data_IF_705456210125
#
_entry.id   IF_705456210125
#
_cell.length_a   1.000
_cell.length_b   1.000
_cell.length_c   1.000
_cell.angle_alpha   90.00
_cell.angle_beta   90.00
_cell.angle_gamma   90.00
#
_symmetry.space_group_name_H-M   'P 1'
#
loop_
_entity.id
_entity.type
_entity.pdbx_description
1 polymer ?
#
# COMPACT_ATOMS: atom_id res chain seq x y z
N UNK A 1 -32.50 20.01 -7.18
CA UNK A 1 -32.49 18.28 -8.06
C UNK A 1 -32.40 18.72 -9.37
N UNK A 2 -30.84 18.57 -9.95
CA UNK A 2 -30.52 17.94 -11.62
C UNK A 2 -30.80 16.74 -11.94
N UNK A 3 -31.47 16.95 -12.89
CA UNK A 3 -31.61 15.14 -13.25
C UNK A 3 -30.44 15.11 -13.84
N UNK A 4 -30.43 13.39 -13.11
CA UNK A 4 -29.39 12.62 -13.29
C UNK A 4 -29.24 12.15 -14.98
N UNK A 5 -28.33 12.00 -15.27
CA UNK A 5 -28.37 11.69 -17.10
C UNK A 5 -27.95 10.31 -16.74
N UNK A 6 -28.86 10.17 -18.08
CA UNK A 6 -28.84 8.61 -18.46
C UNK A 6 -27.78 7.76 -18.65
N UNK A 7 -27.12 6.51 -18.05
CA UNK A 7 -25.90 6.01 -18.51
C UNK A 7 -26.30 4.57 -19.43
N UNK A 8 -25.95 4.50 -20.55
CA UNK A 8 -25.97 3.14 -21.43
C UNK A 8 -24.75 1.90 -20.66
N UNK A 9 -25.00 1.46 -20.92
CA UNK A 9 -24.29 0.18 -20.68
C UNK A 9 -24.36 -0.71 -22.07
N UNK A 10 -22.55 -1.00 -22.74
CA UNK A 10 -22.81 -1.66 -23.62
C UNK A 10 -21.33 -2.70 -23.44
N UNK A 11 -21.39 -3.86 -24.07
CA UNK A 11 -20.59 -4.74 -23.77
C UNK A 11 -19.60 -5.33 -24.95
N UNK A 12 -18.72 -5.96 -24.38
CA UNK A 12 -17.62 -6.25 -25.80
C UNK A 12 -18.21 -7.76 -25.71
N UNK A 13 -18.38 -8.14 -26.83
CA UNK A 13 -19.07 -9.13 -27.80
C UNK A 13 -17.53 -10.20 -28.49
N UNK A 14 -16.69 -9.90 -28.54
CA UNK A 14 -15.44 -10.06 -29.31
C UNK A 14 -14.45 -11.07 -28.00
N UNK A 15 -13.90 -12.14 -28.39
CA UNK A 15 -12.25 -12.41 -28.21
C UNK A 15 -11.35 -11.69 -27.67
N UNK A 16 -10.94 -10.97 -26.75
CA UNK A 16 -10.48 -9.95 -26.31
C UNK A 16 -9.09 -11.08 -26.48
N UNK A 17 -8.02 -10.92 -26.92
CA UNK A 17 -6.78 -11.04 -27.53
C UNK A 17 -6.20 -10.58 -25.99
N UNK A 18 -6.12 -9.03 -25.78
CA UNK A 18 -4.99 -8.48 -24.95
C UNK A 18 -6.01 -7.26 -24.65
N UNK A 19 -5.71 -7.16 -23.29
CA UNK A 19 -6.51 -5.70 -22.31
C UNK A 19 -6.20 -4.75 -22.82
N UNK A 20 -4.91 -4.10 -23.04
CA UNK A 20 -4.39 -2.65 -23.12
C UNK A 20 -5.20 -2.25 -25.05
N UNK A 21 -5.12 -3.40 -25.80
CA UNK A 21 -5.74 -3.22 -26.97
C UNK A 21 -7.04 -3.21 -27.12
N UNK A 22 -7.99 -3.59 -26.52
CA UNK A 22 -9.43 -3.49 -25.82
C UNK A 22 -9.68 -2.20 -25.43
N UNK A 23 -9.03 -1.85 -24.46
CA UNK A 23 -9.34 -0.42 -23.84
C UNK A 23 -8.71 0.41 -24.93
N UNK A 24 -7.81 0.75 -25.35
CA UNK A 24 -7.08 1.39 -26.65
C UNK A 24 -8.37 1.58 -27.87
N UNK A 25 -9.41 0.33 -28.35
CA UNK A 25 -10.34 0.28 -29.05
C UNK A 25 -11.58 1.37 -28.49
N UNK A 26 -11.73 0.98 -27.14
CA UNK A 26 -12.77 1.20 -26.38
C UNK A 26 -12.81 2.87 -26.68
N UNK A 27 -11.77 2.94 -26.23
CA UNK A 27 -11.37 4.78 -26.36
C UNK A 27 -11.10 5.10 -27.61
N UNK A 28 -10.83 4.87 -28.82
CA UNK A 28 -11.11 5.41 -30.26
C UNK A 28 -12.68 5.73 -30.19
N UNK A 29 -13.62 4.41 -30.44
CA UNK A 29 -14.60 4.30 -30.34
C UNK A 29 -15.58 5.25 -29.74
N UNK A 30 -15.34 5.94 -28.87
CA UNK A 30 -15.98 7.01 -27.99
C UNK A 30 -15.59 7.99 -28.10
N UNK A 31 -13.89 8.67 -28.38
CA UNK A 31 -13.31 9.65 -29.32
C UNK A 31 -14.36 10.17 -30.82
N UNK A 32 -14.45 9.05 -31.48
CA UNK A 32 -15.68 9.24 -32.92
C UNK A 32 -16.36 9.32 -32.56
N UNK A 33 -17.54 8.90 -31.39
CA UNK A 33 -18.32 9.33 -31.21
C UNK A 33 -18.55 10.42 -30.47
N UNK A 34 -18.09 11.37 -29.91
CA UNK A 34 -17.64 12.47 -28.94
C UNK A 34 -17.57 13.74 -29.96
N UNK A 35 -16.57 13.31 -31.65
CA UNK A 35 -16.27 14.46 -32.22
C UNK A 35 -17.34 15.74 -32.68
N UNK A 36 -18.55 14.66 -32.73
CA UNK A 36 -20.11 15.52 -33.63
C UNK A 36 -20.52 16.06 -32.27
N UNK A 37 -20.57 16.00 -30.70
CA UNK A 37 -21.02 16.67 -29.55
C UNK A 37 -20.30 17.89 -28.99
N UNK A 38 -20.98 18.54 -28.28
CA UNK A 38 -21.06 19.76 -27.73
C UNK A 38 -20.94 19.20 -25.91
N UNK A 39 -19.59 20.09 -25.41
CA UNK A 39 -20.08 19.78 -23.64
C UNK A 39 -19.12 19.23 -23.54
N UNK A 40 -18.53 18.39 -22.08
CA UNK A 40 -17.82 17.19 -21.94
C UNK A 40 -17.97 16.02 -22.39
N UNK A 41 -16.43 15.67 -23.23
CA UNK A 41 -15.92 14.79 -23.54
C UNK A 41 -15.55 13.76 -23.10
N UNK A 42 -14.67 13.80 -21.97
CA UNK A 42 -13.51 12.91 -21.22
C UNK A 42 -14.23 11.67 -20.78
N UNK A 43 -12.92 10.50 -21.02
CA UNK A 43 -13.05 9.60 -20.96
C UNK A 43 -12.62 8.85 -19.80
N UNK A 44 -12.71 8.26 -18.85
CA UNK A 44 -12.53 7.04 -17.56
C UNK A 44 -12.64 5.89 -17.68
N UNK A 45 -11.21 5.27 -17.89
CA UNK A 45 -10.85 4.05 -17.93
C UNK A 45 -10.47 3.78 -16.69
N UNK A 46 -10.71 2.45 -15.94
CA UNK A 46 -10.69 2.15 -14.92
C UNK A 46 -9.75 1.06 -14.92
N UNK A 47 -8.55 0.88 -14.13
CA UNK A 47 -7.53 -0.04 -13.87
C UNK A 47 -7.41 -0.88 -12.90
N UNK A 48 -6.91 -1.84 -12.78
CA UNK A 48 -6.47 -2.90 -11.74
C UNK A 48 -5.28 -2.21 -10.51
N UNK A 49 -4.44 -1.85 -11.04
CA UNK A 49 -3.14 -1.07 -11.01
C UNK A 49 -2.48 -0.72 -11.32
N UNK A 50 -1.34 0.14 -10.75
CA UNK A 50 -0.33 0.96 -11.52
C UNK A 50 0.27 0.08 -12.42
N UNK A 51 0.71 -1.12 -12.98
CA UNK A 51 0.95 -1.69 -13.72
C UNK A 51 0.10 -1.89 -15.08
N UNK A 52 -1.61 -1.92 -14.85
CA UNK A 52 -2.50 -1.96 -16.15
C UNK A 52 -2.38 -0.19 -16.23
N UNK A 53 -2.14 0.89 -15.75
CA UNK A 53 -2.67 1.86 -15.91
C UNK A 53 -1.23 2.15 -17.22
N UNK A 54 -0.23 1.93 -16.75
CA UNK A 54 1.35 2.17 -17.71
C UNK A 54 0.91 1.02 -18.83
N UNK A 55 0.26 -0.08 -18.88
CA UNK A 55 -0.21 -0.84 -20.03
C UNK A 55 -1.24 -0.26 -20.82
N UNK A 56 -1.93 0.63 -20.63
CA UNK A 56 -3.05 0.75 -21.33
C UNK A 56 -2.55 2.37 -21.37
N UNK A 57 -1.36 3.47 -20.59
CA UNK A 57 -0.66 4.09 -21.40
C UNK A 57 -0.12 4.42 -22.62
N UNK A 58 0.83 2.92 -22.72
CA UNK A 58 1.55 3.15 -23.44
C UNK A 58 0.51 2.62 -24.74
N UNK A 59 -0.50 1.47 -24.49
CA UNK A 59 -1.25 1.43 -25.94
C UNK A 59 -1.72 2.10 -26.19
N UNK A 60 -2.39 3.05 -25.79
CA UNK A 60 -3.36 4.73 -26.22
C UNK A 60 -2.27 5.88 -26.61
N UNK A 61 -0.97 5.94 -26.05
CA UNK A 61 -0.22 6.45 -26.91
C UNK A 61 0.16 5.97 -27.97
N UNK A 62 0.50 4.31 -28.04
CA UNK A 62 0.69 4.26 -29.23
C UNK A 62 -0.19 3.92 -30.23
N UNK A 63 -1.71 3.43 -29.94
CA UNK A 63 -2.86 4.34 -30.90
C UNK A 63 -2.93 5.48 -31.22
N UNK A 64 -2.90 6.39 -31.03
CA UNK A 64 -2.94 7.88 -31.04
C UNK A 64 -2.09 8.37 -31.60
N UNK A 65 -0.44 7.90 -31.52
CA UNK A 65 0.39 8.63 -31.93
C UNK A 65 0.56 10.35 -31.86
N UNK A 66 1.30 10.76 -33.07
CA UNK A 66 1.39 11.91 -32.81
C UNK A 66 0.29 13.09 -31.64
N UNK A 67 -1.22 12.46 -31.98
CA UNK A 67 -2.02 13.40 -31.07
C UNK A 67 -2.09 12.54 -29.60
N UNK A 68 -1.07 11.94 -29.29
CA UNK A 68 -1.17 11.82 -27.70
C UNK A 68 0.15 12.59 -27.27
N UNK A 69 1.37 13.17 -28.29
CA UNK A 69 2.30 13.64 -28.27
C UNK A 69 2.33 15.15 -28.05
N UNK A 70 1.65 15.22 -29.36
CA UNK A 70 1.87 17.02 -29.23
C UNK A 70 0.31 17.48 -29.03
N UNK A 71 0.89 18.51 -27.81
CA UNK A 71 -0.20 19.08 -27.21
C UNK A 71 -0.80 20.47 -28.21
N UNK A 72 0.17 20.73 -28.87
CA UNK A 72 -0.27 21.92 -29.74
C UNK A 72 -1.07 21.74 -31.01
N UNK A 73 -1.58 20.20 -31.17
CA UNK A 73 -2.52 19.84 -32.20
C UNK A 73 -3.77 19.95 -32.14
N UNK A 74 -4.91 20.68 -32.72
CA UNK A 74 -6.39 20.87 -32.91
C UNK A 74 -6.63 19.78 -32.06
N UNK A 75 -6.66 18.38 -32.78
CA UNK A 75 -6.76 17.18 -32.48
C UNK A 75 -6.54 16.27 -31.32
N UNK A 76 -5.59 16.85 -30.76
CA UNK A 76 -4.84 16.18 -29.52
C UNK A 76 -5.33 15.69 -28.42
N UNK A 77 -5.03 14.79 -28.30
CA UNK A 77 -5.82 13.73 -26.71
C UNK A 77 -4.81 13.84 -25.74
N UNK A 78 -5.05 14.10 -24.76
CA UNK A 78 -4.30 14.11 -23.20
C UNK A 78 -4.59 12.96 -22.36
N UNK A 79 -3.72 12.08 -22.69
CA UNK A 79 -3.60 10.74 -21.44
C UNK A 79 -3.15 10.91 -20.16
N UNK A 80 -3.52 10.73 -19.36
CA UNK A 80 -3.32 11.46 -17.71
C UNK A 80 -3.49 9.24 -16.84
N UNK A 81 -2.99 9.30 -15.89
CA UNK A 81 -3.11 8.49 -15.44
C UNK A 81 -3.06 9.12 -13.80
N UNK A 82 -3.66 8.33 -12.97
CA UNK A 82 -4.42 8.57 -11.61
C UNK A 82 -5.13 7.29 -10.83
N UNK A 83 -3.56 7.51 -9.44
CA UNK A 83 -3.56 6.46 -8.67
C UNK A 83 -3.10 7.37 -7.59
N UNK A 84 -3.20 6.45 -6.34
CA UNK A 84 -2.76 6.73 -4.72
C UNK A 84 -1.16 7.26 -4.77
N UNK A 85 -0.09 6.60 -5.49
CA UNK A 85 1.08 6.33 -5.15
C UNK A 85 1.60 8.23 -6.54
N UNK A 86 0.80 8.90 -7.13
CA UNK A 86 1.35 9.94 -8.12
C UNK A 86 1.61 10.95 -6.74
N UNK A 87 2.50 11.69 -7.23
CA UNK A 87 2.41 13.16 -6.40
C UNK A 87 1.51 14.18 -6.45
N UNK A 88 1.48 14.94 -5.17
CA UNK A 88 -0.11 15.32 -4.76
C UNK A 88 -0.12 16.60 -6.31
N UNK A 89 0.79 16.81 -6.88
CA UNK A 89 0.74 18.04 -8.19
C UNK A 89 0.26 17.15 -9.35
N UNK A 90 1.28 15.97 -9.20
CA UNK A 90 0.62 15.10 -10.67
C UNK A 90 -1.47 14.54 -10.38
N UNK A 91 -1.46 14.34 -9.11
CA UNK A 91 -3.01 14.22 -8.76
C UNK A 91 -3.67 15.15 -9.23
N UNK A 92 -3.43 16.72 -8.92
CA UNK A 92 -4.00 17.72 -9.16
C UNK A 92 -4.59 18.47 -10.63
N UNK A 93 -3.19 17.68 -11.46
CA UNK A 93 -3.32 17.89 -12.74
C UNK A 93 -4.82 17.41 -13.41
N UNK A 94 -5.10 16.60 -13.10
CA UNK A 94 -6.60 15.98 -13.58
C UNK A 94 -8.03 16.91 -13.35
N UNK A 95 -7.76 17.84 -12.26
CA UNK A 95 -8.80 18.67 -11.83
C UNK A 95 -8.75 20.47 -12.87
N UNK A 96 -7.36 20.30 -13.49
CA UNK A 96 -7.17 21.46 -13.95
C UNK A 96 -8.40 21.60 -15.41
N UNK A 97 -8.50 22.68 -15.90
CA UNK A 97 -9.30 23.01 -16.78
C UNK A 97 -8.21 22.66 -18.19
N UNK A 98 -8.79 22.45 -19.18
CA UNK A 98 -8.27 21.71 -20.59
C UNK A 98 -8.58 21.62 -21.87
N UNK A 99 -8.29 21.69 -22.54
CA UNK A 99 -8.63 21.96 -24.36
C UNK A 99 -9.11 21.19 -24.87
N UNK A 100 -8.16 19.47 -24.60
CA UNK A 100 -8.11 19.03 -25.23
C UNK A 100 -9.24 17.80 -24.70
N UNK A 101 -9.85 17.10 -25.95
CA UNK A 101 -10.38 15.47 -25.15
C UNK A 101 -9.21 15.02 -24.22
N UNK A 102 -9.24 14.79 -23.18
CA UNK A 102 -8.69 13.61 -22.04
C UNK A 102 -9.31 12.41 -21.61
N UNK A 103 -8.46 11.46 -21.77
CA UNK A 103 -8.04 9.90 -20.87
C UNK A 103 -7.87 9.86 -19.90
N UNK A 104 -8.17 10.06 -18.43
CA UNK A 104 -8.03 9.58 -17.50
C UNK A 104 -7.78 7.87 -17.53
N UNK A 105 -6.54 7.78 -16.81
CA UNK A 105 -6.50 6.00 -16.23
C UNK A 105 -6.58 6.14 -15.24
N UNK A 106 -7.46 5.50 -14.33
CA UNK A 106 -7.62 5.07 -12.94
C UNK A 106 -8.13 4.24 -12.28
N UNK A 107 -7.24 4.03 -11.14
CA UNK A 107 -7.80 2.72 -10.25
C UNK A 107 -8.97 2.88 -9.75
N UNK A 108 -9.45 2.13 -8.70
CA UNK A 108 -11.09 2.27 -7.90
C UNK A 108 -10.56 3.75 -7.21
N UNK A 109 -10.02 4.13 -6.78
CA UNK A 109 -9.61 5.92 -6.98
C UNK A 109 -10.70 6.61 -6.94
N UNK A 110 -10.89 6.23 -8.64
CA UNK A 110 -12.21 7.25 -9.13
C UNK A 110 -13.44 6.72 -9.24
N UNK A 111 -13.86 5.57 -8.38
CA UNK A 111 -14.50 4.76 -8.37
C UNK A 111 -15.91 5.15 -7.35
N UNK A 112 -14.99 5.76 -6.02
CA UNK A 112 -16.04 6.32 -4.90
C UNK A 112 -15.32 7.26 -4.40
N UNK A 113 -14.10 7.76 -4.05
CA UNK A 113 -13.01 8.46 -3.17
C UNK A 113 -13.26 10.11 -4.01
N UNK A 114 -12.97 9.97 -5.22
CA UNK A 114 -12.51 11.46 -6.52
C UNK A 114 -13.58 11.41 -7.55
N UNK A 115 -14.01 12.67 -7.54
CA UNK A 115 -15.01 12.86 -8.94
C UNK A 115 -13.94 13.90 -9.82
N UNK A 116 -13.78 13.00 -11.13
CA UNK A 116 -12.92 13.90 -11.53
C UNK A 116 -14.09 14.29 -12.89
N UNK A 117 -14.01 16.00 -12.88
CA UNK A 117 -14.77 16.37 -13.79
C UNK A 117 -14.59 16.71 -15.08
N UNK A 118 -15.63 16.79 -15.93
CA UNK A 118 -15.65 16.31 -17.44
C UNK A 118 -16.09 15.04 -18.35
N UNK A 119 -15.74 14.13 -16.67
CA UNK A 119 -16.23 12.36 -17.77
C UNK A 119 -17.24 12.12 -18.06
N UNK A 120 -17.73 11.81 -19.35
CA UNK A 120 -18.87 11.29 -19.81
C UNK A 120 -18.93 9.79 -20.37
N UNK A 121 -17.73 9.63 -20.54
CA UNK A 121 -17.20 8.19 -20.97
C UNK A 121 -16.80 7.40 -19.86
N UNK A 122 -17.13 6.09 -20.06
CA UNK A 122 -16.24 5.31 -19.29
C UNK A 122 -15.88 4.39 -20.07
N UNK A 123 -14.88 3.38 -19.58
CA UNK A 123 -14.46 2.03 -20.50
C UNK A 123 -13.77 1.29 -19.06
N UNK A 124 -14.74 0.41 -18.71
CA UNK A 124 -14.41 -0.58 -17.31
C UNK A 124 -13.96 -1.71 -18.26
N UNK A 125 -12.55 -2.51 -18.04
CA UNK A 125 -11.91 -3.82 -17.35
C UNK A 125 -12.81 -4.94 -16.87
N UNK A 126 -13.28 -4.50 -16.06
CA UNK A 126 -14.25 -5.48 -14.76
C UNK A 126 -13.32 -5.98 -13.88
N UNK A 127 -11.86 -5.44 -13.42
CA UNK A 127 -11.17 -6.18 -12.62
C UNK A 127 -10.97 -4.80 -11.66
N UNK A 128 -10.72 -5.18 -10.42
CA UNK A 128 -9.97 -4.30 -9.05
C UNK A 128 -9.20 -5.01 -8.70
N UNK A 129 -7.81 -4.71 -7.79
CA UNK A 129 -7.21 -4.94 -6.44
C UNK A 129 -8.17 -4.66 -4.90
N UNK A 130 -8.63 -6.28 -4.66
CA UNK A 130 -9.31 -5.93 -3.47
C UNK A 130 -8.76 -6.68 -2.24
N UNK A 131 -9.04 -5.83 -1.14
CA UNK A 131 -7.86 -6.70 -0.11
C UNK A 131 -8.22 -7.43 0.33
N UNK A 132 -7.56 -8.83 0.87
CA UNK A 132 -7.80 -10.03 0.80
C UNK A 132 -7.03 -10.62 1.96
N UNK A 133 -7.42 -11.25 3.37
CA UNK A 133 -6.63 -11.78 4.49
C UNK A 133 -6.50 -13.15 4.49
N UNK A 134 -5.12 -13.23 3.73
CA UNK A 134 -4.67 -15.04 3.57
C UNK A 134 -4.52 -15.86 5.00
N UNK A 135 -5.61 -17.18 5.28
CA UNK A 135 -5.85 -17.28 6.57
C UNK A 135 -4.25 -18.08 6.30
N UNK A 136 -3.50 -18.66 5.13
CA UNK A 136 -2.70 -19.74 5.31
C UNK A 136 -1.70 -18.75 5.43
N UNK A 137 -1.14 -17.70 4.90
CA UNK A 137 -0.24 -17.13 5.12
C UNK A 137 0.06 -15.97 6.29
N UNK A 138 -0.90 -15.64 6.53
CA UNK A 138 -1.49 -14.79 7.77
C UNK A 138 -1.03 -12.83 7.43
N UNK A 139 -1.33 -12.81 6.14
CA UNK A 139 -0.77 -11.49 5.63
C UNK A 139 -2.20 -11.01 4.38
N UNK A 140 -2.01 -9.80 4.66
CA UNK A 140 -3.09 -9.12 3.50
C UNK A 140 -2.60 -8.81 2.48
N UNK A 141 -3.40 -9.63 1.61
CA UNK A 141 -3.30 -9.82 0.09
C UNK A 141 -3.87 -8.96 -1.02
N UNK A 142 -3.13 -8.23 -1.91
CA UNK A 142 -4.26 -7.30 -3.02
C UNK A 142 -4.75 -8.09 -4.40
N UNK A 143 -5.18 -9.28 -4.32
CA UNK A 143 -5.05 -9.71 -5.51
C UNK A 143 -5.87 -8.94 -6.04
N UNK A 144 -5.69 -9.30 -7.78
CA UNK A 144 -6.59 -8.97 -9.23
C UNK A 144 -7.66 -9.67 -9.03
N UNK A 145 -9.49 -9.46 -8.81
CA UNK A 145 -10.54 -10.02 -8.85
C UNK A 145 -11.30 -9.43 -9.87
N UNK A 146 -12.23 -10.08 -10.35
CA UNK A 146 -13.68 -9.50 -10.83
C UNK A 146 -14.28 -8.41 -9.99
N UNK A 147 -14.20 -7.18 -10.33
CA UNK A 147 -15.65 -6.47 -9.48
C UNK A 147 -17.13 -7.40 -9.16
N UNK A 148 -17.89 -6.65 -7.82
CA UNK A 148 -19.15 -7.33 -8.19
C UNK A 148 -19.66 -6.54 -9.27
N UNK A 149 -21.60 -6.82 -9.51
CA UNK A 149 -22.16 -6.04 -10.36
C UNK A 149 -22.15 -4.61 -9.63
N UNK A 150 -22.21 -4.27 -8.27
CA UNK A 150 -22.83 -2.38 -7.64
C UNK A 150 -21.84 -1.99 -8.01
N UNK A 151 -20.43 -2.67 -8.14
CA UNK A 151 -19.43 -1.84 -8.01
C UNK A 151 -19.14 -1.27 -9.55
N UNK A 152 -19.66 -2.15 -10.49
CA UNK A 152 -19.25 -1.83 -12.23
C UNK A 152 -20.58 -0.96 -12.49
N UNK A 153 -21.68 -0.89 -11.23
CA UNK A 153 -22.66 0.29 -12.13
C UNK A 153 -22.22 1.31 -11.29
N UNK A 154 -21.36 1.00 -10.22
CA UNK A 154 -21.08 2.50 -9.28
C UNK A 154 -20.17 3.15 -10.85
N UNK A 155 -19.18 2.25 -11.10
CA UNK A 155 -18.72 2.62 -12.53
C UNK A 155 -18.95 3.47 -13.54
N UNK A 156 -20.12 2.87 -14.11
CA UNK A 156 -20.97 3.16 -15.12
C UNK A 156 -21.66 4.58 -14.70
N UNK A 157 -21.90 4.59 -13.34
CA UNK A 157 -22.48 5.73 -13.14
C UNK A 157 -21.97 7.04 -13.07
N UNK A 158 -20.34 7.08 -13.11
CA UNK A 158 -19.08 7.90 -13.24
C UNK A 158 -19.76 8.73 -14.52
N UNK A 159 -20.19 8.83 -16.06
CA UNK A 159 -20.59 9.04 -16.93
C UNK A 159 -21.73 10.05 -16.92
N UNK A 160 -22.92 9.24 -15.91
CA UNK A 160 -23.91 10.17 -15.93
C UNK A 160 -23.95 11.10 -14.92
N UNK A 161 -22.83 11.91 -14.68
CA UNK A 161 -23.45 13.08 -13.73
C UNK A 161 -23.89 14.44 -14.01
N UNK A 162 -23.28 14.47 -15.60
CA UNK A 162 -23.06 15.95 -15.87
C UNK A 162 -23.92 15.86 -17.29
N UNK A 163 -24.39 14.80 -17.66
CA UNK A 163 -24.64 14.53 -19.42
C UNK A 163 -25.19 13.36 -19.07
N UNK A 164 -25.73 12.80 -20.15
CA UNK A 164 -25.96 11.14 -20.55
C UNK A 164 -24.51 11.03 -21.32
N UNK A 165 -24.24 9.33 -20.88
CA UNK A 165 -22.80 8.95 -21.29
C UNK A 165 -23.35 7.52 -21.71
N UNK A 166 -21.85 7.04 -22.01
CA UNK A 166 -21.94 5.45 -22.08
C UNK A 166 -20.65 4.81 -21.78
N UNK A 167 -21.30 3.65 -20.93
CA UNK A 167 -20.19 3.39 -20.11
C UNK A 167 -20.06 2.02 -21.17
N UNK A 168 -18.68 1.37 -21.74
CA UNK A 168 -18.12 0.19 -21.96
C UNK A 168 -17.73 -0.57 -21.26
N UNK A 169 -18.10 -1.71 -21.12
CA UNK A 169 -17.98 -2.52 -20.71
C UNK A 169 -17.29 -3.52 -20.88
N UNK A 170 -15.56 -3.77 -20.86
CA UNK A 170 -15.03 -4.98 -21.59
C UNK A 170 -15.23 -6.45 -21.37
N UNK A 171 -15.83 -7.17 -21.33
CA UNK A 171 -16.51 -8.26 -21.06
C UNK A 171 -18.02 -8.72 -20.87
N UNK A 172 -18.38 -9.75 -21.31
CA UNK A 172 -19.27 -10.11 -21.82
C UNK A 172 -20.61 -9.74 -20.35
N UNK A 173 -21.89 -9.51 -20.98
CA UNK A 173 -23.24 -9.41 -20.22
C UNK A 173 -23.11 -10.57 -19.03
N UNK A 174 -22.96 -11.77 -20.17
CA UNK A 174 -23.33 -12.78 -19.30
C UNK A 174 -22.15 -12.99 -17.90
N UNK A 175 -21.01 -12.62 -18.39
CA UNK A 175 -19.90 -12.79 -17.04
C UNK A 175 -20.63 -11.72 -16.11
N UNK A 176 -20.90 -10.59 -16.72
CA UNK A 176 -21.32 -9.44 -15.47
C UNK A 176 -22.37 -10.17 -14.46
N UNK A 177 -23.81 -11.22 -15.16
CA UNK A 177 -24.88 -11.73 -14.44
C UNK A 177 -24.74 -12.58 -13.83
N UNK A 178 -23.21 -12.98 -13.72
CA UNK A 178 -22.67 -14.20 -13.03
C UNK A 178 -22.13 -13.56 -11.91
N UNK A 179 -21.55 -12.58 -11.84
CA UNK A 179 -20.82 -11.39 -10.61
C UNK A 179 -21.49 -11.59 -9.42
N UNK A 180 -20.93 -11.35 -8.25
CA UNK A 180 -21.46 -11.34 -7.07
C UNK A 180 -22.43 -9.79 -7.06
N UNK A 181 -23.79 -9.77 -6.24
CA UNK A 181 -24.26 -8.49 -6.57
C UNK A 181 -23.74 -7.49 -5.70
N UNK A 182 -22.98 -8.25 -4.73
CA UNK A 182 -22.01 -6.87 -4.05
C UNK A 182 -20.63 -7.07 -3.35
N UNK A 183 -20.09 -6.80 -3.44
CA UNK A 183 -18.11 -6.87 -2.50
C UNK A 183 -18.42 -6.87 -1.05
N UNK A 184 -18.19 -8.11 -1.05
CA UNK A 184 -18.12 -8.92 0.81
C UNK A 184 -17.57 -7.73 1.28
N UNK A 185 -18.46 -7.52 2.71
CA UNK A 185 -18.09 -6.58 3.39
C UNK A 185 -16.60 -6.88 3.79
N UNK A 186 -15.93 -5.46 4.62
CA UNK A 186 -14.40 -5.76 5.40
C UNK A 186 -14.54 -6.65 6.77
N UNK A 187 -15.70 -6.77 7.22
CA UNK A 187 -15.16 -8.00 8.19
C UNK A 187 -14.93 -9.83 7.49
N UNK A 188 -15.69 -9.63 6.28
CA UNK A 188 -15.24 -11.35 5.96
C UNK A 188 -13.88 -11.21 5.21
N UNK A 189 -13.53 -10.03 5.05
CA UNK A 189 -11.92 -9.87 4.08
C UNK A 189 -10.78 -9.75 5.08
N UNK A 190 -10.67 -9.48 5.86
CA UNK A 190 -9.79 -9.18 7.15
C UNK A 190 -9.39 -9.94 8.32
N UNK A 191 -8.48 -9.95 9.31
CA UNK A 191 -7.90 -10.29 10.24
C UNK A 191 -8.77 -10.19 11.22
N UNK A 192 -9.65 -10.89 12.00
CA UNK A 192 -10.67 -10.31 12.92
C UNK A 192 -9.61 -9.81 14.51
N UNK A 193 -8.28 -10.24 14.42
CA UNK A 193 -7.72 -9.69 15.73
C UNK A 193 -8.04 -8.54 16.33
N UNK A 194 -7.76 -7.47 15.77
CA UNK A 194 -8.75 -6.09 16.44
C UNK A 194 -10.41 -6.34 16.79
N UNK A 195 -10.94 -6.90 16.02
CA UNK A 195 -12.69 -7.43 16.03
C UNK A 195 -12.86 -7.69 17.49
N UNK A 196 -12.04 -9.02 17.73
CA UNK A 196 -11.95 -10.21 18.92
C UNK A 196 -11.49 -9.08 19.89
N UNK A 197 -10.52 -9.16 19.48
CA UNK A 197 -9.44 -8.04 21.09
C UNK A 197 -10.80 -6.98 21.74
N UNK A 198 -11.28 -5.71 20.40
CA UNK A 198 -12.53 -5.09 21.04
C UNK A 198 -13.29 -5.37 21.36
N UNK A 199 -14.08 -6.41 20.95
CA UNK A 199 -15.31 -6.97 22.16
C UNK A 199 -14.49 -8.05 23.11
N UNK A 200 -14.20 -8.83 23.46
CA UNK A 200 -13.01 -8.70 24.73
C UNK A 200 -13.13 -7.89 25.64
N UNK A 201 -12.74 -6.65 25.26
CA UNK A 201 -12.33 -5.57 26.06
C UNK A 201 -13.67 -5.28 26.62
N UNK A 202 -14.41 -4.87 25.85
CA UNK A 202 -15.78 -4.59 26.26
C UNK A 202 -16.83 -5.50 26.89
N UNK A 203 -16.06 -6.86 26.67
CA UNK A 203 -17.20 -7.80 27.45
C UNK A 203 -17.95 -8.37 26.71
N UNK A 204 -17.92 -8.32 25.42
CA UNK A 204 -19.57 -8.33 24.57
C UNK A 204 -19.12 -10.22 24.40
N UNK A 205 -18.19 -10.24 24.44
CA UNK A 205 -18.33 -11.53 24.25
C UNK A 205 -16.67 -12.15 24.95
N UNK A 206 -16.69 -13.77 25.61
CA UNK A 206 -16.00 -14.83 26.15
C UNK A 206 -15.49 -15.72 25.46
N UNK A 207 -16.21 -16.13 24.72
CA UNK A 207 -15.96 -17.37 23.71
C UNK A 207 -15.68 -17.17 22.22
N UNK A 208 -15.21 -17.75 21.07
CA UNK A 208 -15.73 -17.45 19.91
C UNK A 208 -16.85 -17.80 19.65
N UNK A 209 -17.47 -18.40 20.11
CA UNK A 209 -19.14 -18.89 19.69
C UNK A 209 -20.33 -17.41 19.98
N UNK A 210 -19.68 -16.76 20.77
CA UNK A 210 -20.55 -15.27 21.43
C UNK A 210 -19.83 -14.16 19.94
N UNK A 211 -18.51 -13.88 19.38
CA UNK A 211 -17.86 -13.58 18.34
C UNK A 211 -19.06 -13.84 17.79
N UNK A 212 -19.27 -14.88 17.02
CA UNK A 212 -19.94 -15.65 15.81
C UNK A 212 -21.35 -15.39 16.02
N UNK A 213 -22.13 -15.43 17.38
CA UNK A 213 -23.79 -15.21 17.43
C UNK A 213 -23.87 -13.38 17.82
N UNK A 214 -23.20 -12.45 17.56
CA UNK A 214 -23.35 -11.46 17.87
C UNK A 214 -24.35 -10.68 17.07
N UNK A 215 -24.98 -10.96 16.08
CA UNK A 215 -25.87 -10.19 15.22
C UNK A 215 -25.25 -9.45 14.20
N UNK A 216 -23.93 -9.68 13.88
CA UNK A 216 -23.30 -8.92 12.60
C UNK A 216 -24.47 -9.49 11.52
N UNK A 217 -24.58 -8.25 10.92
CA UNK A 217 -25.45 -8.17 9.49
C UNK A 217 -24.95 -9.68 8.88
N UNK A 218 -23.69 -9.35 8.41
CA UNK A 218 -22.83 -10.40 7.49
C UNK A 218 -21.63 -11.04 8.83
N UNK A 219 -22.23 -12.22 8.95
CA UNK A 219 -21.58 -13.02 10.35
C UNK A 219 -20.02 -13.88 9.33
N UNK A 220 -19.01 -13.35 10.41
CA UNK A 220 -17.89 -14.36 9.93
C UNK A 220 -17.97 -15.63 10.56
N UNK A 221 -16.97 -16.67 9.10
CA UNK A 221 -17.01 -17.81 9.48
C UNK A 221 -16.30 -17.81 10.84
N UNK A 222 -16.40 -19.52 11.85
CA UNK A 222 -15.97 -19.92 12.83
C UNK A 222 -14.30 -20.17 12.28
N UNK A 223 -14.00 -20.10 11.31
CA UNK A 223 -12.33 -20.46 10.76
C UNK A 223 -11.86 -19.09 11.00
N UNK A 224 -12.51 -18.04 10.66
CA UNK A 224 -11.48 -16.21 10.13
C UNK A 224 -11.78 -15.73 12.02
N UNK A 225 -12.54 -16.72 12.75
CA UNK A 225 -12.71 -16.15 14.30
C UNK A 225 -11.94 -16.36 14.76
N UNK A 226 -11.56 -18.07 15.19
CA UNK A 226 -10.25 -19.14 15.44
C UNK A 226 -9.06 -18.15 15.29
N UNK A 227 -9.15 -17.91 13.42
CA UNK A 227 -7.97 -17.94 13.21
C UNK A 227 -7.37 -16.03 14.29
N UNK A 228 -8.63 -15.26 14.51
CA UNK A 228 -8.32 -14.04 15.51
C UNK A 228 -7.86 -14.47 16.95
N UNK A 229 -8.55 -15.64 17.71
CA UNK A 229 -8.39 -16.18 18.63
C UNK A 229 -7.01 -16.49 18.83
N UNK A 230 -6.16 -17.23 17.96
CA UNK A 230 -4.80 -17.41 17.67
C UNK A 230 -4.41 -16.75 17.41
N UNK A 231 -4.39 -15.39 16.33
CA UNK A 231 -3.40 -14.11 16.67
C UNK A 231 -3.10 -13.75 17.87
N UNK A 232 -4.25 -13.70 18.61
CA UNK A 232 -4.41 -12.71 19.85
C UNK A 232 -3.39 -13.41 21.39
N UNK A 233 -3.47 -14.80 20.96
CA UNK A 233 -2.70 -16.10 21.66
C UNK A 233 -1.48 -15.92 21.50
N UNK A 234 -0.74 -15.70 20.33
CA UNK A 234 0.62 -15.45 19.56
C UNK A 234 1.15 -14.46 20.20
N UNK A 235 -0.32 -13.49 19.81
CA UNK A 235 0.77 -12.18 20.48
C UNK A 235 0.36 -11.89 22.33
N UNK A 236 0.19 -12.90 22.94
CA UNK A 236 0.25 -12.94 24.30
C UNK A 236 -0.94 -11.94 24.72
N UNK A 237 -1.92 -11.62 24.07
CA UNK A 237 -3.04 -10.51 24.40
C UNK A 237 -3.79 -10.99 25.35
N UNK A 238 -4.39 -12.98 24.90
CA UNK A 238 -5.05 -13.15 25.54
C UNK A 238 -4.69 -14.90 26.54
N UNK A 239 -5.11 -15.07 27.65
CA UNK A 239 -5.03 -16.12 28.02
C UNK A 239 -6.48 -17.10 28.21
N UNK A 240 -6.34 -18.18 28.81
CA UNK A 240 -7.31 -19.09 29.52
C UNK A 240 -7.47 -18.98 31.02
N UNK A 241 -9.21 -18.81 31.59
CA UNK A 241 -8.84 -19.18 33.16
C UNK A 241 -10.25 -19.30 33.21
N UNK A 242 -9.94 -20.92 33.71
CA UNK A 242 -11.45 -21.75 34.13
C UNK A 242 -12.17 -21.64 33.05
N UNK A 243 -11.39 -22.20 31.69
CA UNK A 243 -12.08 -22.34 30.34
C UNK A 243 -12.79 -20.94 29.65
N UNK A 244 -12.82 -20.02 30.35
CA UNK A 244 -12.68 -18.21 29.84
C UNK A 244 -11.75 -17.51 29.19
N UNK A 245 -11.50 -17.28 28.17
CA UNK A 245 -11.00 -16.57 27.63
C UNK A 245 -10.53 -15.34 28.06
N UNK A 246 -9.73 -15.00 28.37
CA UNK A 246 -9.91 -13.28 29.16
C UNK A 246 -8.20 -12.84 28.87
N UNK A 247 -8.65 -11.50 28.54
CA UNK A 247 -7.66 -10.51 28.99
C UNK A 247 -6.27 -10.82 29.55
N UNK A 248 -5.10 -10.82 28.88
CA UNK A 248 -3.40 -10.52 29.50
C UNK A 248 -3.54 -9.27 30.05
N UNK A 249 -2.29 -8.56 30.29
CA UNK A 249 -2.26 -7.45 31.19
C UNK A 249 -1.67 -6.33 29.71
N UNK A 250 -0.71 -7.50 28.85
CA UNK A 250 -0.33 -6.99 27.34
C UNK A 250 -2.17 -7.18 26.16
N UNK A 251 -2.75 -7.58 27.14
CA UNK A 251 -4.22 -7.65 25.99
C UNK A 251 -4.62 -6.04 26.04
N UNK A 252 -5.27 -6.06 27.96
CA UNK A 252 -5.75 -4.58 28.04
C UNK A 252 -5.01 -3.16 27.39
N UNK A 253 -3.37 -3.27 27.76
CA UNK A 253 -2.81 -2.47 26.59
C UNK A 253 -3.00 -2.38 25.60
N UNK A 254 -2.85 -3.44 24.71
CA UNK A 254 -3.58 -3.43 23.05
C UNK A 254 -5.03 -2.86 22.77
N UNK A 255 -5.68 -3.19 23.74
CA UNK A 255 -6.78 -2.55 23.15
C UNK A 255 -7.35 -0.75 23.46
N UNK A 256 -6.42 -0.42 24.25
CA UNK A 256 -6.06 0.51 23.85
C UNK A 256 -5.42 1.80 23.35
N UNK A 257 -4.59 0.78 22.27
CA UNK A 257 -3.63 1.32 21.25
C UNK A 257 -4.69 1.30 19.95
N UNK A 258 -4.84 2.28 19.00
CA UNK A 258 -5.45 2.64 17.84
C UNK A 258 -5.14 2.32 16.73
N UNK A 259 -4.12 1.04 16.88
CA UNK A 259 -3.00 0.63 15.72
C UNK A 259 -3.33 -0.94 15.51
N UNK A 260 -2.94 -1.49 14.23
CA UNK A 260 -3.11 -2.82 14.30
C UNK A 260 -2.43 -3.88 15.50
N UNK A 261 -3.13 -5.21 15.75
CA UNK A 261 -2.26 -5.41 17.27
C UNK A 261 -1.01 -6.14 17.08
N UNK A 262 -0.71 -6.40 15.80
CA UNK A 262 0.97 -6.58 15.56
C UNK A 262 1.69 -5.61 16.03
N UNK A 263 1.27 -5.00 15.45
CA UNK A 263 2.61 -2.90 15.76
C UNK A 263 2.13 -2.76 17.34
N UNK A 264 0.81 -2.76 17.43
CA UNK A 264 0.88 -2.12 19.19
C UNK A 264 1.33 -3.36 20.21
N UNK A 265 1.51 -4.63 19.57
CA UNK A 265 2.33 -5.80 20.26
C UNK A 265 3.81 -5.05 20.57
N UNK A 266 4.85 -4.81 19.24
CA UNK A 266 5.93 -4.35 19.10
C UNK A 266 6.10 -2.77 20.05
N UNK A 267 5.22 -2.16 20.28
CA UNK A 267 4.93 -0.79 21.24
C UNK A 267 5.38 -1.25 22.49
N UNK A 268 4.43 -2.48 22.84
CA UNK A 268 4.38 -2.91 24.54
C UNK A 268 5.52 -3.67 24.78
N UNK A 269 6.37 -4.39 24.01
CA UNK A 269 7.58 -5.10 23.93
C UNK A 269 8.80 -3.87 24.67
N UNK A 270 9.12 -2.51 23.55
CA UNK A 270 9.67 -2.21 23.60
C UNK A 270 9.46 -1.11 25.01
N UNK A 271 8.29 -1.06 25.32
CA UNK A 271 7.91 -0.65 26.68
C UNK A 271 8.24 -1.60 27.96
N UNK A 272 8.32 -2.46 27.71
CA UNK A 272 9.05 -3.38 28.82
C UNK A 272 10.32 -3.26 29.30
N UNK A 273 11.46 -3.34 28.15
CA UNK A 273 12.87 -3.05 27.96
C UNK A 273 13.05 -2.15 29.39
N UNK A 274 12.05 -1.01 29.26
CA UNK A 274 12.30 -0.12 30.06
C UNK A 274 13.06 1.21 30.23
N UNK A 275 13.68 1.09 28.68
CA UNK A 275 14.67 2.35 27.53
C UNK A 275 13.56 3.18 26.92
N UNK A 276 13.45 3.73 27.47
CA UNK A 276 12.59 5.44 26.83
C UNK A 276 13.27 5.56 25.53
N UNK A 277 14.20 5.71 25.18
CA UNK A 277 14.87 5.92 23.93
C UNK A 277 14.63 4.88 22.58
N UNK A 278 14.79 3.51 23.07
CA UNK A 278 14.22 2.62 22.31
C UNK A 278 12.82 2.57 21.90
N UNK A 279 11.92 2.95 22.67
CA UNK A 279 10.63 2.97 22.70
C UNK A 279 10.55 3.95 22.05
N UNK A 280 11.22 5.30 22.06
CA UNK A 280 10.55 6.57 21.04
C UNK A 280 11.27 5.80 19.45
N UNK A 281 12.39 5.35 19.64
CA UNK A 281 12.75 4.80 18.12
C UNK A 281 11.81 3.16 17.32
N UNK A 282 11.35 2.52 18.37
CA UNK A 282 9.88 2.18 17.77
C UNK A 282 8.81 2.19 17.42
N UNK A 283 9.02 3.48 18.29
CA UNK A 283 7.50 4.72 17.35
C UNK A 283 7.36 4.49 15.98
N UNK A 284 8.25 5.56 16.06
CA UNK A 284 8.52 5.44 14.72
C UNK A 284 8.57 4.74 13.75
N UNK A 285 9.24 3.57 14.21
CA UNK A 285 9.02 2.34 12.89
C UNK A 285 7.68 1.93 12.94
N UNK A 286 6.76 1.71 13.72
CA UNK A 286 5.77 0.88 13.97
C UNK A 286 4.82 2.58 13.21
N UNK A 287 5.24 3.56 13.62
CA UNK A 287 4.34 4.52 12.63
C UNK A 287 4.43 4.53 11.29
N UNK A 288 6.04 4.43 10.40
CA UNK A 288 6.23 4.46 9.41
C UNK A 288 5.64 2.98 8.94
N UNK A 289 5.30 2.06 9.27
CA UNK A 289 4.54 0.64 9.20
C UNK A 289 2.91 0.80 9.12
N UNK A 290 2.49 1.56 9.47
CA UNK A 290 1.70 2.09 9.52
C UNK A 290 0.77 3.11 8.67
N UNK A 291 1.70 3.54 7.85
CA UNK A 291 1.38 4.70 6.55
C UNK A 291 2.59 4.17 5.30
N UNK A 292 1.55 4.53 4.12
CA UNK A 292 2.45 4.16 2.87
C UNK A 292 3.37 4.98 2.70
N UNK A 293 4.46 4.05 2.35
CA UNK A 293 5.84 4.42 2.14
C UNK A 293 5.91 6.23 1.64
N UNK A 294 6.80 6.93 2.38
CA UNK A 294 6.99 8.46 1.99
C UNK A 294 7.89 8.95 0.65
N UNK A 295 8.80 7.50 0.69
CA UNK A 295 9.58 7.27 -0.55
C UNK A 295 8.57 7.68 -1.92
N UNK A 296 9.22 9.08 -2.87
CA UNK A 296 8.45 9.16 -4.21
C UNK A 296 9.35 8.71 -5.40
N UNK A 297 8.83 8.08 -6.26
CA UNK A 297 9.94 7.38 -7.60
C UNK A 297 9.77 8.32 -8.80
N UNK A 298 9.24 9.28 -9.40
CA UNK A 298 8.88 9.49 -10.29
C UNK A 298 9.59 9.22 -11.82
N UNK A 299 9.06 9.02 -12.50
CA UNK A 299 9.10 7.95 -13.60
C UNK A 299 10.33 8.96 -14.46
N UNK A 300 10.22 10.14 -14.47
CA UNK A 300 11.71 10.56 -15.17
C UNK A 300 12.63 11.04 -14.65
N UNK A 301 12.70 10.51 -12.96
CA UNK A 301 13.80 10.95 -12.21
C UNK A 301 14.00 9.82 -10.86
N UNK A 302 13.50 8.60 -11.41
CA UNK A 302 13.58 7.23 -10.43
C UNK A 302 15.34 6.93 -10.24
N UNK A 303 15.90 6.95 -11.52
CA UNK A 303 17.52 6.77 -11.16
C UNK A 303 18.22 7.90 -9.85
N UNK A 304 17.70 8.96 -10.08
CA UNK A 304 17.78 9.87 -9.09
C UNK A 304 17.67 10.01 -8.01
N UNK A 305 16.36 9.75 -7.44
CA UNK A 305 15.59 8.98 -6.49
C UNK A 305 16.43 7.99 -5.50
N UNK A 306 16.40 7.04 -6.35
CA UNK A 306 17.04 5.65 -5.87
C UNK A 306 18.58 5.62 -4.98
N UNK A 307 18.49 6.69 -6.24
CA UNK A 307 20.39 7.23 -5.54
C UNK A 307 20.56 7.89 -4.26
N UNK A 308 19.43 8.80 -4.51
CA UNK A 308 19.46 9.62 -3.11
C UNK A 308 18.17 9.22 -1.90
N UNK A 309 17.67 7.88 -2.15
CA UNK A 309 17.14 7.08 -0.80
C UNK A 309 18.33 5.80 -0.46
N UNK A 310 18.77 5.70 -1.74
CA UNK A 310 20.01 4.84 -0.86
C UNK A 310 21.24 5.21 -0.17
N UNK A 311 21.03 6.07 0.03
CA UNK A 311 22.02 6.94 1.21
C UNK A 311 21.58 6.37 2.18
N UNK A 312 20.32 6.00 2.49
CA UNK A 312 19.68 6.13 4.00
C UNK A 312 19.45 4.43 4.04
N UNK A 313 19.59 3.81 3.43
CA UNK A 313 19.35 2.43 3.40
C UNK A 313 20.04 1.73 3.94
N UNK A 314 20.05 0.75 4.99
CA UNK A 314 20.43 -0.05 6.32
C UNK A 314 20.45 -1.29 5.67
N UNK A 315 21.92 -1.51 5.14
CA UNK A 315 21.85 -3.18 4.38
C UNK A 315 21.64 -4.15 4.89
N UNK A 316 21.14 -4.17 6.63
CA UNK A 316 20.41 -5.20 7.13
C UNK A 316 19.17 -5.25 7.09
N UNK A 317 18.59 -3.74 7.35
CA UNK A 317 17.38 -3.83 7.76
C UNK A 317 16.49 -2.50 7.15
N UNK A 318 15.18 -2.96 6.98
CA UNK A 318 14.75 -1.60 6.26
C UNK A 318 14.05 -0.94 7.40
N UNK A 319 13.72 -1.68 8.76
CA UNK A 319 13.38 -1.31 10.01
C UNK A 319 14.46 0.44 10.59
N UNK A 320 15.61 0.00 10.32
CA UNK A 320 17.10 0.84 10.44
C UNK A 320 16.94 1.84 9.11
N UNK A 321 16.59 1.36 8.09
CA UNK A 321 16.49 2.78 7.13
C UNK A 321 15.38 3.71 7.36
N UNK A 322 14.46 3.33 7.69
CA UNK A 322 13.46 4.16 8.10
C UNK A 322 13.63 5.33 9.50
N UNK A 323 14.30 4.88 10.05
CA UNK A 323 14.80 5.61 10.99
C UNK A 323 16.03 6.42 10.99
N UNK A 324 16.81 6.23 10.03
CA UNK A 324 17.67 6.98 9.31
C UNK A 324 16.91 8.26 8.53
N UNK A 325 15.85 7.61 7.59
CA UNK A 325 15.01 9.03 7.14
C UNK A 325 14.56 9.65 8.39
N UNK A 326 14.24 9.36 8.88
CA UNK A 326 13.76 9.93 10.22
C UNK A 326 14.55 11.22 10.74
N UNK A 327 15.67 10.57 11.13
CA UNK A 327 17.03 11.35 11.61
C UNK A 327 17.31 12.41 11.22
N UNK A 328 17.18 12.41 9.95
CA UNK A 328 17.42 13.03 8.83
C UNK A 328 16.72 14.54 8.74
N UNK A 329 15.38 13.68 8.51
CA UNK A 329 14.43 14.79 8.14
C UNK A 329 14.01 15.50 9.47
N UNK A 330 13.85 14.97 10.60
CA UNK A 330 13.37 15.70 11.82
C UNK A 330 14.25 15.42 13.03
N UNK A 331 15.58 15.41 13.23
CA UNK A 331 16.24 15.41 13.71
C UNK A 331 17.54 15.83 14.05
N UNK A 332 18.14 15.38 12.85
CA UNK A 332 19.49 16.11 12.94
C UNK A 332 20.52 17.36 12.81
N UNK A 333 18.99 18.23 12.19
CA UNK A 333 19.26 19.67 11.89
C UNK A 333 18.03 20.27 12.91
N UNK A 334 17.55 19.61 13.76
CA UNK A 334 16.41 20.04 14.55
C UNK A 334 14.97 19.98 13.54
N UNK A 335 13.95 19.86 14.50
CA UNK A 335 12.80 19.89 13.75
C UNK A 335 12.17 21.49 12.55
N UNK A 336 12.06 20.45 11.45
CA UNK A 336 11.83 21.48 10.26
C UNK A 336 10.16 22.65 10.27
N UNK A 337 10.58 23.58 9.76
CA UNK A 337 9.36 24.44 9.50
C UNK A 337 8.98 23.57 8.57
N UNK A 338 7.64 23.74 8.47
CA UNK A 338 6.17 23.31 7.17
C UNK A 338 6.95 23.62 5.92
N UNK A 339 7.91 24.65 5.39
CA UNK A 339 8.82 25.37 4.22
C UNK A 339 10.21 24.78 4.17
N UNK A 340 10.47 23.94 5.46
CA UNK A 340 11.59 23.48 5.42
C UNK A 340 11.46 22.28 4.90
N UNK A 341 10.59 22.09 5.38
CA UNK A 341 10.14 20.49 5.01
C UNK A 341 9.79 19.76 3.96
N UNK A 342 8.77 20.86 3.23
CA UNK A 342 8.62 21.14 1.69
C UNK A 342 9.88 20.85 0.81
N UNK A 343 10.86 21.79 1.05
CA UNK A 343 11.99 22.10 0.70
C UNK A 343 12.64 20.32 0.61
N UNK A 344 12.62 20.00 1.31
CA UNK A 344 13.51 18.55 1.93
C UNK A 344 12.90 17.89 1.19
N UNK A 345 11.59 17.22 1.28
CA UNK A 345 10.91 16.81 0.40
C UNK A 345 10.99 16.59 -0.91
N UNK A 346 11.13 17.76 -1.45
CA UNK A 346 11.18 18.18 -3.32
C UNK A 346 12.72 17.62 -3.72
N UNK A 347 13.08 17.68 -2.82
CA UNK A 347 14.79 17.71 -2.97
C UNK A 347 15.07 16.21 -3.10
N UNK A 348 14.76 15.96 -1.63
CA UNK A 348 15.27 13.72 -1.50
C UNK A 348 13.67 13.46 -1.89
N UNK A 349 12.94 13.77 -2.78
CA UNK A 349 12.29 12.58 -3.20
C UNK A 349 11.30 11.94 -2.16
N UNK A 350 10.36 12.84 -1.05
CA UNK A 350 9.51 12.32 -0.20
C UNK A 350 8.38 13.27 -0.46
N UNK A 351 6.86 12.47 -0.29
CA UNK A 351 5.95 12.86 -0.17
C UNK A 351 5.49 13.66 1.15
N UNK A 352 5.80 15.10 0.99
CA UNK A 352 5.25 15.93 2.17
C UNK A 352 4.11 15.47 2.90
N UNK A 353 3.59 15.11 2.30
CA UNK A 353 1.43 14.48 3.29
C UNK A 353 2.41 13.29 3.96
N UNK A 354 2.74 12.50 3.24
CA UNK A 354 3.38 11.53 4.12
C UNK A 354 4.39 11.46 4.94
N UNK A 355 5.38 12.21 4.47
CA UNK A 355 6.23 12.73 6.08
C UNK A 355 5.50 13.35 6.49
N UNK A 356 4.65 14.75 6.80
CA UNK A 356 4.06 14.98 7.92
C UNK A 356 2.72 14.33 8.40
N UNK A 357 2.22 12.95 7.66
CA UNK A 357 1.39 12.31 8.31
C UNK A 357 1.83 11.66 9.16
N UNK A 358 3.43 11.04 8.92
CA UNK A 358 4.48 9.78 9.92
C UNK A 358 4.80 10.99 11.00
N UNK A 359 5.39 12.19 11.07
CA UNK A 359 5.27 12.81 12.23
C UNK A 359 4.16 13.13 13.19
N UNK A 360 3.13 13.27 12.44
CA UNK A 360 1.80 13.62 13.29
C UNK A 360 1.54 12.01 14.18
N UNK A 361 1.31 10.93 13.31
CA UNK A 361 1.35 9.48 13.93
C UNK A 361 2.56 9.24 15.09
N UNK A 362 3.76 10.01 14.90
CA UNK A 362 4.44 9.17 15.75
C UNK A 362 4.20 10.17 17.35
N UNK A 363 3.51 11.66 17.09
CA UNK A 363 3.47 12.13 17.99
C UNK A 363 1.69 11.42 18.82
N UNK A 364 0.94 11.03 18.12
CA UNK A 364 -0.43 10.33 18.96
C UNK A 364 0.72 9.49 19.14
N UNK A 365 1.19 8.35 18.73
CA UNK A 365 1.71 7.31 19.88
C UNK A 365 2.60 7.53 20.92
N UNK A 366 3.72 8.87 20.66
CA UNK A 366 3.82 9.14 22.29
C UNK A 366 2.83 9.56 22.71
N UNK A 367 1.79 10.40 22.76
CA UNK A 367 0.35 11.03 23.50
C UNK A 367 0.02 9.68 24.47
N UNK A 368 -0.34 8.63 23.52
CA UNK A 368 -1.39 7.00 24.13
C UNK A 368 -0.28 6.55 25.05
N UNK A 369 1.13 6.12 24.62
CA UNK A 369 1.65 5.64 25.68
C UNK A 369 2.28 6.50 26.76
N UNK A 370 2.38 7.70 27.08
CA UNK A 370 1.89 8.66 28.58
C UNK A 370 0.77 8.07 29.07
N UNK A 371 -0.23 8.20 28.56
CA UNK A 371 -1.28 7.69 28.82
C UNK A 371 -1.49 6.25 29.52
N UNK A 372 -0.49 5.29 29.14
CA UNK A 372 -0.26 4.01 29.33
C UNK A 372 0.76 4.07 30.25
N UNK A 373 1.13 5.12 31.01
CA UNK A 373 2.26 5.36 31.52
C UNK A 373 3.90 4.44 31.53
N UNK A 374 3.75 4.64 29.47
CA UNK A 374 5.23 4.35 29.41
C UNK A 374 5.96 5.34 29.04
N UNK A 375 7.57 5.12 30.13
CA UNK A 375 8.20 6.54 29.59
C UNK A 375 9.17 6.38 28.52
N UNK A 376 8.53 7.51 27.60
CA UNK A 376 8.92 8.15 26.07
C UNK A 376 10.19 8.92 25.99
N UNK A 377 11.19 8.44 25.85
CA UNK A 377 12.82 9.59 25.41
C UNK A 377 12.29 9.91 23.82
N UNK A 378 13.81 10.52 23.15
CA UNK A 378 13.84 10.90 22.10
C UNK A 378 14.53 9.65 21.22
N UNK A 379 14.12 9.35 20.16
CA UNK A 379 14.53 8.02 19.16
C UNK A 379 15.86 8.62 18.57
N UNK A 380 16.64 9.18 19.28
CA UNK A 380 18.23 9.21 18.78
C UNK A 380 18.75 8.11 19.07
N UNK A 381 19.86 8.22 18.01
CA UNK A 381 21.24 7.38 17.61
C UNK A 381 21.65 7.77 18.31
N UNK A 382 22.59 6.27 18.23
CA UNK A 382 24.36 6.41 19.39
C UNK A 382 24.93 7.24 18.72
N UNK A 383 25.23 6.94 17.46
CA UNK A 383 25.68 8.03 17.08
C UNK A 383 25.79 8.37 15.32
N UNK A 384 25.90 9.60 14.97
CA UNK A 384 25.68 10.12 13.53
C UNK A 384 26.97 10.05 12.32
N UNK A 385 26.67 9.90 10.99
CA UNK A 385 27.27 10.41 10.13
C UNK A 385 28.06 11.49 10.68
N UNK A 386 28.91 11.84 10.47
CA UNK A 386 30.13 13.37 10.50
C UNK A 386 29.26 14.17 9.92
N UNK A 387 29.08 16.06 10.60
CA UNK A 387 28.93 16.63 9.93
C UNK A 387 29.28 17.11 8.64
N UNK A 388 30.74 17.04 8.62
CA UNK A 388 31.38 17.09 6.68
C UNK A 388 30.57 16.53 5.99
N UNK A 389 30.20 15.22 6.19
CA UNK A 389 29.15 14.07 4.77
C UNK A 389 27.98 14.99 5.09
N UNK A 390 27.27 15.69 6.34
CA UNK A 390 25.94 15.96 6.14
C UNK A 390 25.82 17.59 5.47
N UNK A 391 26.81 18.37 5.64
CA UNK A 391 27.14 19.56 5.00
C UNK A 391 27.52 19.45 3.45
N UNK A 392 28.02 18.30 3.00
CA UNK A 392 27.96 18.29 1.79
C UNK A 392 27.06 18.26 0.53
N UNK A 393 26.96 19.05 -0.72
CA UNK A 393 26.06 18.98 -1.55
C UNK A 393 25.37 17.64 -2.21
N UNK A 394 23.84 17.70 -2.18
CA UNK A 394 23.32 16.72 -2.39
C UNK A 394 23.84 15.19 -3.09
N UNK A 395 24.37 15.92 -4.94
CA UNK A 395 25.35 15.07 -5.49
C UNK A 395 26.63 14.71 -4.91
N UNK A 396 27.16 15.61 -4.06
CA UNK A 396 28.43 14.78 -3.33
C UNK A 396 27.96 13.56 -2.60
N UNK A 397 26.99 14.04 -1.14
CA UNK A 397 26.36 13.12 -0.04
C UNK A 397 26.22 11.67 -0.95
N UNK A 398 25.60 12.06 -2.33
CA UNK A 398 24.98 10.62 -3.20
C UNK A 398 25.83 9.40 -3.14
N UNK A 399 26.89 9.56 -2.63
CA UNK A 399 28.66 8.76 -2.73
C UNK A 399 28.28 8.30 -1.13
N UNK A 400 28.10 9.06 0.03
CA UNK A 400 28.34 8.42 0.93
C UNK A 400 27.23 7.75 2.28
N UNK A 401 27.13 7.14 2.97
CA UNK A 401 25.97 6.46 3.65
C UNK A 401 25.81 7.73 4.64
N UNK A 402 24.46 7.60 5.02
CA UNK A 402 23.81 8.43 6.29
C UNK A 402 23.59 7.96 7.44
N UNK A 403 23.91 6.56 7.51
CA UNK A 403 23.35 5.58 8.38
C UNK A 403 24.00 5.79 9.34
N UNK A 404 22.97 5.92 10.53
CA UNK A 404 22.83 6.20 11.89
C UNK A 404 23.30 4.77 12.88
N UNK A 405 24.47 4.82 13.62
CA UNK A 405 24.25 3.66 14.99
C UNK A 405 23.07 3.53 15.54
N UNK A 406 22.15 2.54 15.73
CA UNK A 406 20.95 2.47 16.12
C UNK A 406 21.43 1.16 17.27
N UNK A 407 20.40 1.56 18.42
CA UNK A 407 20.20 -0.13 18.96
C UNK A 407 19.72 -1.10 18.29
N UNK A 408 20.14 -1.89 16.89
CA UNK A 408 19.04 -2.53 16.02
C UNK A 408 18.73 -4.12 16.94
N UNK A 409 19.49 -4.64 18.23
CA UNK A 409 19.45 -5.90 18.54
C UNK A 409 17.84 -5.69 19.55
N UNK A 410 17.92 -4.09 19.98
CA UNK A 410 16.42 -3.65 20.45
C UNK A 410 15.27 -3.98 19.98
N UNK A 411 15.31 -2.67 19.16
CA UNK A 411 14.51 -2.67 17.57
C UNK A 411 14.12 -3.79 17.36
N UNK A 412 14.81 -5.02 16.64
CA UNK A 412 14.48 -6.16 16.44
C UNK A 412 14.11 -6.41 17.12
N UNK A 413 14.47 -7.46 18.29
CA UNK A 413 13.48 -7.85 19.31
C UNK A 413 12.22 -7.07 19.72
N UNK A 414 12.10 -5.66 19.58
CA UNK A 414 10.58 -5.56 19.75
C UNK A 414 9.82 -5.65 18.20
N UNK A 415 10.46 -5.61 17.47
CA UNK A 415 9.86 -5.77 15.86
C UNK A 415 9.19 -7.64 15.97
N UNK A 416 9.79 -8.30 16.28
CA UNK A 416 10.30 -9.68 16.94
C UNK A 416 8.35 -10.11 17.12
N UNK A 417 8.20 -9.38 17.86
CA UNK A 417 7.35 -9.73 19.42
C UNK A 417 5.59 -9.71 18.46
N UNK A 418 6.04 -8.80 17.42
CA UNK A 418 4.91 -8.48 16.69
C UNK A 418 4.81 -9.49 15.30
N UNK A 419 5.49 -10.28 14.96
CA UNK A 419 6.03 -10.74 13.61
C UNK A 419 6.21 -12.02 13.98
N UNK A 420 6.23 -12.78 15.09
CA UNK A 420 6.39 -14.40 15.07
C UNK A 420 6.06 -14.90 14.57
N UNK A 421 5.02 -15.62 13.21
CA UNK A 421 4.36 -16.00 12.47
C UNK A 421 5.02 -15.51 11.09
N UNK A 422 5.42 -14.77 11.33
CA UNK A 422 6.03 -14.04 9.76
C UNK A 422 7.45 -13.87 9.10
N UNK A 423 7.92 -14.54 10.24
CA UNK A 423 9.75 -14.97 10.15
C UNK A 423 9.78 -15.75 9.58
N UNK A 424 10.81 -15.55 8.19
CA UNK A 424 11.32 -16.48 6.94
C UNK A 424 12.68 -17.08 7.87
N UNK A 425 13.29 -18.37 8.24
CA UNK A 425 14.71 -18.83 8.25
C UNK A 425 15.01 -19.37 7.02
N UNK A 426 16.39 -19.13 6.55
CA UNK A 426 17.27 -19.05 5.17
C UNK A 426 17.61 -20.51 6.08
N UNK A 427 17.34 -21.52 5.31
CA UNK A 427 17.58 -22.95 5.38
C UNK A 427 18.87 -22.97 4.43
N UNK A 428 19.74 -23.08 4.75
CA UNK A 428 20.94 -23.48 4.21
C UNK A 428 21.24 -25.32 4.15
N UNK A 429 20.74 -25.70 2.76
CA UNK A 429 21.05 -26.69 2.62
C UNK A 429 22.01 -26.88 2.59
N UNK A 430 22.85 -27.90 3.12
CA UNK A 430 24.27 -28.42 2.99
C UNK A 430 24.27 -28.95 1.71
N UNK A 431 25.14 -29.14 0.61
CA UNK A 431 25.23 -29.83 -0.61
C UNK A 431 25.44 -31.17 -0.10
N UNK A 432 24.15 -32.27 -0.87
CA UNK A 432 24.20 -33.78 -0.63
C UNK A 432 25.19 -34.23 -1.96
N UNK A 433 25.73 -35.22 -1.89
CA UNK A 433 26.95 -36.22 -2.44
C UNK A 433 25.89 -36.31 -3.68
N UNK A 434 24.55 -36.68 -3.31
CA UNK A 434 23.80 -37.01 -4.70
C UNK A 434 23.39 -35.67 -5.34
N UNK A 435 23.56 -34.25 -5.04
CA UNK A 435 23.26 -33.42 -6.30
C UNK A 435 24.89 -32.95 -7.19
N UNK A 436 26.08 -33.74 -6.82
CA UNK A 436 26.41 -33.78 -7.84
C UNK A 436 26.99 -35.46 -8.45
N UNK A 437 25.95 -36.35 -8.21
CA UNK A 437 25.72 -37.88 -8.63
C UNK A 437 26.05 -37.53 -10.48
N UNK A 438 25.72 -36.60 -11.27
CA UNK A 438 26.24 -36.80 -12.63
C UNK A 438 27.79 -36.10 -12.78
N UNK A 439 28.77 -35.41 -11.74
CA UNK A 439 29.93 -35.26 -12.52
C UNK A 439 31.37 -36.31 -11.79
N UNK A 440 32.14 -36.39 -12.29
CA UNK A 440 33.03 -37.04 -12.25
C UNK A 440 34.31 -36.49 -11.64
N UNK A 441 35.03 -36.86 -10.99
CA UNK A 441 36.73 -36.76 -10.68
C UNK A 441 36.69 -35.15 -10.31
N UNK A 442 37.46 -33.76 -10.84
CA UNK A 442 38.20 -32.61 -10.47
C UNK A 442 37.06 -31.60 -11.15
N UNK A 443 35.84 -31.93 -11.59
CA UNK A 443 34.41 -31.29 -11.81
C UNK A 443 33.78 -31.68 -10.65
N UNK A 444 33.51 -32.73 -10.12
CA UNK A 444 32.55 -32.81 -8.56
C UNK A 444 33.57 -32.01 -7.54
N UNK A 445 34.66 -32.41 -7.69
CA UNK A 445 35.50 -31.33 -6.51
C UNK A 445 35.25 -29.91 -6.75
N UNK A 446 35.51 -29.25 -7.74
CA UNK A 446 35.35 -27.85 -8.07
C UNK A 446 33.98 -27.63 -7.82
N UNK A 447 32.80 -28.26 -8.35
CA UNK A 447 31.58 -28.10 -8.19
C UNK A 447 31.06 -28.31 -6.10
N UNK A 448 31.52 -29.23 -5.54
CA UNK A 448 31.50 -29.29 -4.26
C UNK A 448 31.90 -27.76 -2.86
N UNK A 449 33.17 -27.54 -3.99
CA UNK A 449 33.75 -26.73 -3.09
C UNK A 449 33.45 -25.08 -3.51
N UNK A 450 32.53 -24.67 -4.39
CA UNK A 450 31.76 -24.09 -5.14
C UNK A 450 30.39 -23.87 -4.01
N UNK A 451 29.94 -24.88 -3.99
CA UNK A 451 28.60 -24.94 -2.99
C UNK A 451 29.05 -24.45 -1.84
N UNK A 452 29.95 -25.20 -1.42
CA UNK A 452 30.71 -24.65 0.50
C UNK A 452 30.27 -23.48 0.59
N UNK A 453 31.09 -22.82 -0.52
CA UNK A 453 31.62 -21.31 -0.54
C UNK A 453 30.12 -20.64 -0.67
N UNK A 454 28.94 -21.24 -1.71
CA UNK A 454 27.85 -20.46 -1.00
C UNK A 454 27.42 -20.63 -0.04
N UNK A 455 27.32 -21.78 0.84
CA UNK A 455 26.79 -21.77 1.86
C UNK A 455 27.08 -21.45 2.99
N UNK A 456 28.33 -20.49 2.86
CA UNK A 456 29.09 -20.01 3.95
C UNK A 456 29.08 -18.34 4.10
N UNK A 457 27.92 -17.98 2.84
CA UNK A 457 27.90 -16.28 2.82
C UNK A 457 26.22 -16.38 2.61
#
# INVERSE_FOLDING_TARGET
>A
DRPRGRSGASYADDGITDMPTAVARACAELVIHSSHERGPRDILVFASGERDIHEFEAALRHHYGPRADDMRRPDAIEIMPLFARLSAADQHKVFESHLHQRIVIATNVAETSLTVPGIRYVVDPGSARISRYSKTAKVQRLPIEPISQASADQRSGRCGRVADGIAIRLYSREDYETRPRFTEPEILRTSLGAVVLHMLSVGVARTAEDVTNFGFIDPPDMKAVSDGFNELTELKAIGRKRGEVTLTHTGRQLARIPIDVRLGRMVIEAAKTGSPNLLAQVLVVVAFLSLQDPRERPDDKREDADRIHNRYADETSDFLTALNIWDRVFQADGDPSNNALRRICKTEYFSWLRMRQWKDLVSQLRQMCKELKFKVGDPLPASRPGLEIRQLPLNQQAAHSLCCAWDADGIHKSMLAGLLSMMGMQVVREPKASDFAGLTGAARARAMKRAQKQSKN
#
